data_IF_785119503221
#
_entry.id   IF_785119503221
#
_cell.length_a   1.000
_cell.length_b   1.000
_cell.length_c   1.000
_cell.angle_alpha   90.00
_cell.angle_beta   90.00
_cell.angle_gamma   90.00
#
_symmetry.space_group_name_H-M   'P 1'
#
loop_
_entity.id
_entity.type
_entity.pdbx_description
1 polymer ?
#
# COMPACT_ATOMS: atom_id res chain seq x y z
N UNK A 1 31.41 -17.69 -10.25
CA UNK A 1 29.85 -17.35 -11.10
C UNK A 1 28.87 -17.17 -10.43
N UNK A 2 28.17 -18.62 -10.24
CA UNK A 2 26.84 -19.06 -9.78
C UNK A 2 26.40 -18.29 -8.75
N UNK A 3 27.36 -18.24 -7.85
CA UNK A 3 26.84 -17.71 -6.41
C UNK A 3 26.62 -15.98 -6.35
N UNK A 4 27.28 -15.51 -7.32
CA UNK A 4 26.88 -14.19 -7.53
C UNK A 4 26.12 -13.43 -8.06
N UNK A 5 25.16 -14.78 -9.16
CA UNK A 5 24.40 -14.36 -9.66
C UNK A 5 23.04 -14.97 -8.13
N UNK A 6 23.17 -15.65 -7.58
CA UNK A 6 22.59 -16.05 -6.75
C UNK A 6 21.97 -15.08 -5.82
N UNK A 7 22.75 -14.55 -5.67
CA UNK A 7 23.23 -13.09 -4.03
C UNK A 7 22.18 -12.03 -5.23
N UNK A 8 22.62 -11.71 -6.60
CA UNK A 8 22.00 -10.40 -7.00
C UNK A 8 20.34 -10.74 -7.37
N UNK A 9 20.23 -12.03 -7.67
CA UNK A 9 18.71 -12.47 -7.99
C UNK A 9 17.74 -12.18 -6.73
N UNK A 10 18.21 -12.72 -5.23
CA UNK A 10 18.18 -12.36 -3.91
C UNK A 10 17.86 -10.98 -3.42
N UNK A 11 18.51 -10.26 -4.02
CA UNK A 11 18.47 -8.56 -3.63
C UNK A 11 17.48 -7.64 -4.42
N UNK A 12 17.40 -8.25 -5.83
CA UNK A 12 16.58 -7.91 -6.34
C UNK A 12 15.00 -8.06 -6.08
N UNK A 13 14.74 -9.42 -5.33
CA UNK A 13 13.83 -9.68 -4.76
C UNK A 13 12.89 -8.78 -3.55
N UNK A 14 14.13 -8.18 -3.22
CA UNK A 14 13.19 -7.32 -1.89
C UNK A 14 13.10 -5.81 -2.33
N UNK A 15 12.70 -5.42 -3.37
CA UNK A 15 12.81 -4.24 -3.82
C UNK A 15 11.65 -3.40 -3.55
N UNK A 16 10.06 -4.88 -3.29
CA UNK A 16 8.98 -4.28 -3.56
C UNK A 16 8.34 -4.62 -2.27
N UNK A 17 8.84 -3.53 -1.30
CA UNK A 17 8.00 -3.30 -0.13
C UNK A 17 7.19 -2.04 0.32
N UNK A 18 5.92 -2.51 -0.98
CA UNK A 18 4.76 -1.96 -0.74
C UNK A 18 3.43 -2.63 -0.79
N UNK A 19 3.91 -3.34 -0.67
CA UNK A 19 2.18 -4.32 -1.09
C UNK A 19 2.52 -5.34 -0.38
N UNK A 20 1.62 -5.69 0.83
CA UNK A 20 1.08 -6.55 1.42
C UNK A 20 0.19 -7.70 1.20
N UNK A 21 0.33 -8.93 1.79
CA UNK A 21 -0.94 -9.93 1.39
C UNK A 21 -1.77 -10.49 2.43
N UNK A 22 -2.35 -10.33 2.58
CA UNK A 22 -3.09 -10.93 3.40
C UNK A 22 -4.46 -11.90 3.56
N UNK A 23 -4.03 -13.40 3.71
CA UNK A 23 -4.87 -14.12 4.03
C UNK A 23 -6.36 -13.85 4.19
N UNK A 24 -7.81 -14.42 3.50
CA UNK A 24 -9.09 -14.28 3.89
C UNK A 24 -9.14 -14.28 5.59
N UNK A 25 -9.21 -13.56 6.38
CA UNK A 25 -9.31 -13.69 7.92
C UNK A 25 -11.31 -14.11 7.65
N UNK A 26 -10.81 -14.88 8.81
CA UNK A 26 -12.72 -15.12 9.30
C UNK A 26 -13.70 -14.42 9.37
N UNK A 27 -14.86 -14.47 8.50
CA UNK A 27 -15.68 -13.37 8.96
C UNK A 27 -16.93 -13.64 9.76
N UNK A 28 -17.11 -12.34 10.69
CA UNK A 28 -18.34 -12.33 11.78
C UNK A 28 -19.44 -12.88 10.81
N UNK A 29 -19.55 -13.57 12.01
CA UNK A 29 -21.47 -13.96 11.56
C UNK A 29 -21.94 -13.12 11.58
N UNK A 30 -22.55 -12.15 11.86
CA UNK A 30 -23.35 -10.58 11.22
C UNK A 30 -23.31 -10.58 9.74
N UNK A 31 -21.74 -10.59 9.41
CA UNK A 31 -21.31 -10.03 8.02
C UNK A 31 -21.35 -11.23 7.22
N UNK A 32 -21.75 -12.37 7.50
CA UNK A 32 -21.68 -13.94 6.87
C UNK A 32 -22.32 -13.60 5.25
N UNK A 33 -23.26 -12.64 5.64
CA UNK A 33 -24.22 -12.55 3.98
C UNK A 33 -23.62 -11.66 3.11
N UNK A 34 -22.61 -11.06 3.62
CA UNK A 34 -21.87 -10.40 2.44
C UNK A 34 -21.23 -11.03 1.73
N UNK A 35 -21.02 -10.97 0.40
CA UNK A 35 -19.57 -11.99 -0.03
C UNK A 35 -18.77 -10.94 -0.34
N UNK A 36 -17.59 -11.10 -0.34
CA UNK A 36 -15.87 -10.20 -0.82
C UNK A 36 -15.17 -10.91 1.04
N UNK A 37 -13.99 -10.04 1.07
CA UNK A 37 -13.01 -9.84 1.83
C UNK A 37 -13.45 -9.00 3.40
N UNK A 38 -13.51 -9.87 4.34
CA UNK A 38 -13.52 -9.26 4.85
C UNK A 38 -12.54 -8.44 5.66
N UNK A 39 -12.70 -7.32 6.15
CA UNK A 39 -11.30 -6.26 6.31
C UNK A 39 -11.32 -5.53 7.25
N UNK A 40 -10.36 -6.11 8.60
CA UNK A 40 -10.92 -5.75 10.23
C UNK A 40 -10.45 -4.53 10.32
N UNK A 41 -9.87 -3.51 9.52
CA UNK A 41 -9.36 -1.98 9.51
C UNK A 41 -10.97 -1.03 9.37
N UNK A 42 -11.53 -1.59 8.74
CA UNK A 42 -13.21 -0.57 8.30
C UNK A 42 -13.80 -1.66 8.78
N UNK A 43 -13.90 -2.81 9.22
CA UNK A 43 -14.77 -3.91 9.76
C UNK A 43 -15.88 -4.09 8.75
N UNK A 44 -15.65 -3.94 7.74
CA UNK A 44 -16.64 -4.57 6.79
C UNK A 44 -16.34 -5.39 5.76
N UNK A 45 -16.97 -5.96 4.50
CA UNK A 45 -16.95 -6.49 3.42
C UNK A 45 -16.67 -6.00 2.26
N UNK A 46 -15.58 -6.08 1.68
CA UNK A 46 -15.77 -5.43 0.37
C UNK A 46 -15.46 -6.54 -0.72
N UNK A 47 -16.46 -6.40 -1.64
CA UNK A 47 -16.56 -7.17 -2.84
C UNK A 47 -15.59 -7.88 -3.79
N UNK A 48 -15.29 -8.80 -3.72
CA UNK A 48 -14.21 -9.61 -5.02
C UNK A 48 -14.26 -8.70 -5.80
N UNK A 49 -12.86 -8.72 -6.43
CA UNK A 49 -12.74 -7.58 -7.65
C UNK A 49 -12.38 -6.26 -7.72
N UNK A 50 -13.09 -5.94 -6.06
CA UNK A 50 -12.89 -4.25 -6.14
C UNK A 50 -12.14 -3.97 -5.06
N UNK A 51 -11.90 -2.51 -5.44
CA UNK A 51 -10.46 -2.20 -4.46
C UNK A 51 -11.51 -0.76 -3.79
N UNK A 52 -10.27 -0.82 -2.70
CA UNK A 52 -11.21 0.42 -1.40
C UNK A 52 -10.08 1.12 -0.84
N UNK A 53 -10.05 2.54 -1.31
CA UNK A 53 -9.58 3.33 -0.69
C UNK A 53 -9.71 4.14 0.11
N UNK A 54 -10.17 3.98 1.71
CA UNK A 54 -10.21 4.51 3.03
C UNK A 54 -10.06 5.44 3.43
N UNK A 55 -10.33 6.60 3.55
CA UNK A 55 -9.88 7.74 4.02
C UNK A 55 -9.23 7.45 6.02
N UNK A 56 -8.72 7.88 6.21
CA UNK A 56 -7.84 7.95 8.18
C UNK A 56 -6.85 6.94 7.59
N UNK A 57 -6.97 5.85 6.58
CA UNK A 57 -5.78 5.11 6.17
C UNK A 57 -5.85 5.13 5.36
N UNK A 58 -4.34 6.14 4.98
CA UNK A 58 -3.84 5.91 3.51
C UNK A 58 -3.30 4.40 3.26
N UNK A 59 -4.11 3.81 2.68
CA UNK A 59 -3.98 2.20 2.43
C UNK A 59 -4.62 2.50 0.82
N UNK A 60 -4.33 1.47 -0.09
CA UNK A 60 -5.28 1.22 -1.07
C UNK A 60 -5.22 -0.83 -0.60
N UNK A 61 -6.84 -1.09 -0.62
CA UNK A 61 -7.02 -2.44 -0.56
C UNK A 61 -7.69 -3.01 -1.53
N UNK A 62 -7.43 -3.74 -2.04
CA UNK A 62 -7.87 -4.93 -2.78
C UNK A 62 -8.26 -6.12 -2.68
N UNK A 63 -9.51 -6.54 -2.64
CA UNK A 63 -9.94 -7.52 -2.38
C UNK A 63 -10.16 -8.34 -3.97
N UNK A 64 -9.21 -10.17 -3.30
CA UNK A 64 -9.92 -10.94 -4.58
C UNK A 64 -9.73 -12.06 -4.33
N UNK A 65 -10.43 -13.31 -5.20
CA UNK A 65 -10.69 -14.37 -4.32
C UNK A 65 -9.14 -15.50 -3.57
N UNK A 66 -8.50 -14.62 -3.93
CA UNK A 66 -6.91 -15.33 -3.84
C UNK A 66 -6.80 -14.89 -2.05
N UNK A 67 -7.26 -13.50 -1.84
CA UNK A 67 -6.57 -12.83 -0.42
C UNK A 67 -6.82 -10.80 -0.63
N UNK A 68 -6.14 -10.67 0.02
CA UNK A 68 -6.53 -9.16 0.54
C UNK A 68 -4.88 -8.62 0.10
N UNK A 69 -5.01 -7.81 -1.11
CA UNK A 69 -3.51 -6.88 -1.04
C UNK A 69 -3.98 -5.36 -0.87
N UNK A 70 -2.94 -4.77 0.39
CA UNK A 70 -2.72 -3.51 0.89
C UNK A 70 -1.62 -2.65 0.28
N UNK A 71 -1.94 -1.81 -0.62
CA UNK A 71 -0.82 -0.48 -0.79
C UNK A 71 -0.69 0.18 -0.42
N UNK A 72 0.60 0.64 0.10
CA UNK A 72 0.79 1.38 1.17
C UNK A 72 1.74 2.62 0.63
N UNK A 73 1.77 3.82 1.14
CA UNK A 73 3.12 4.98 0.23
C UNK A 73 4.55 4.28 0.41
N UNK A 74 5.06 4.15 -0.57
CA UNK A 74 6.46 4.10 -0.95
C UNK A 74 7.17 4.30 0.04
N UNK A 75 8.68 4.12 0.09
CA UNK A 75 9.70 4.58 0.90
C UNK A 75 10.08 5.98 -0.16
N UNK A 76 9.95 7.43 0.18
CA UNK A 76 10.40 8.22 -0.02
C UNK A 76 12.33 8.38 0.38
N UNK A 77 13.32 8.42 -0.88
CA UNK A 77 14.49 9.00 -0.23
C UNK A 77 14.92 10.00 -1.45
N UNK A 78 15.76 11.06 -0.77
CA UNK A 78 16.42 12.24 -1.61
C UNK A 78 17.27 12.55 -0.84
N UNK A 79 18.40 13.23 -1.65
CA UNK A 79 19.38 13.53 -1.32
C UNK A 79 19.85 15.07 -0.82
N UNK A 80 19.10 15.55 -2.07
CA UNK A 80 19.32 17.11 -2.04
C UNK A 80 18.44 17.97 -0.78
N UNK A 81 19.15 18.48 -0.44
CA UNK A 81 19.17 19.57 0.82
C UNK A 81 17.83 20.67 0.24
N UNK A 82 17.87 21.31 -0.60
CA UNK A 82 16.64 22.13 -1.52
C UNK A 82 15.14 21.17 -1.40
N UNK A 83 15.37 19.79 -1.39
CA UNK A 83 13.94 19.55 -1.34
C UNK A 83 13.68 18.50 -0.19
N UNK A 84 12.39 18.70 0.19
CA UNK A 84 11.70 18.30 1.56
C UNK A 84 10.30 17.08 1.37
N UNK A 85 10.26 16.80 2.19
CA UNK A 85 8.83 15.21 1.93
C UNK A 85 7.63 16.67 3.04
N UNK A 86 6.86 16.32 2.03
CA UNK A 86 5.45 16.50 2.68
C UNK A 86 4.51 16.06 3.31
N UNK A 87 3.98 16.40 4.65
CA UNK A 87 3.88 15.24 5.08
C UNK A 87 2.25 14.40 4.93
N UNK A 88 2.29 13.87 5.18
CA UNK A 88 0.93 12.52 4.83
C UNK A 88 -0.21 13.13 5.13
N UNK A 89 -1.27 13.54 3.78
CA UNK A 89 -2.82 13.87 4.25
C UNK A 89 -3.77 12.27 4.07
N UNK A 90 -4.06 12.08 5.18
CA UNK A 90 -5.31 11.13 5.07
C UNK A 90 -6.59 11.39 5.55
N UNK A 91 -6.95 12.91 5.08
CA UNK A 91 -7.75 13.35 3.96
C UNK A 91 -8.29 13.39 2.65
N UNK A 92 -7.05 12.60 2.09
CA UNK A 92 -7.42 12.48 0.80
C UNK A 92 -7.07 10.69 0.57
N UNK A 93 -7.82 10.13 -0.37
CA UNK A 93 -7.78 8.49 -0.29
C UNK A 93 -6.21 8.15 -1.02
N UNK A 94 -6.13 7.03 -1.01
CA UNK A 94 -4.96 6.75 -2.05
C UNK A 94 -5.23 7.00 -3.47
N UNK A 95 -3.96 7.14 -4.45
CA UNK A 95 -2.42 7.41 -3.46
C UNK A 95 -1.96 8.72 -3.10
N UNK A 96 -3.53 10.07 -3.11
CA UNK A 96 -2.99 11.18 -3.08
C UNK A 96 -3.08 11.59 -1.32
N UNK A 97 -3.32 10.51 -0.14
CA UNK A 97 -2.49 10.82 0.89
C UNK A 97 -1.09 10.55 1.09
N UNK A 98 -0.15 10.34 0.41
CA UNK A 98 0.83 9.41 -0.06
C UNK A 98 1.98 11.23 0.18
N UNK A 99 2.90 11.24 1.17
CA UNK A 99 4.08 11.92 1.08
C UNK A 99 4.68 12.17 -0.55
N UNK A 100 5.15 13.73 -0.63
CA UNK A 100 5.40 14.13 -2.14
C UNK A 100 6.79 14.33 -1.65
N UNK A 101 7.75 14.56 -3.07
CA UNK A 101 8.96 15.19 -2.76
C UNK A 101 8.82 16.54 -3.23
N UNK A 102 8.80 18.00 -2.58
CA UNK A 102 8.95 19.25 -3.01
C UNK A 102 10.51 19.66 -2.66
N UNK A 103 10.88 19.98 -4.07
CA UNK A 103 12.32 20.76 -3.85
C UNK A 103 11.60 22.11 -4.46
N UNK A 104 12.23 23.07 -3.63
CA UNK A 104 12.52 24.42 -4.14
C UNK A 104 13.40 24.74 -5.68
N UNK A 105 12.30 24.57 -6.30
CA UNK A 105 13.11 24.94 -7.93
C UNK A 105 13.48 26.56 -7.14
N UNK A 106 15.31 26.55 -7.59
CA UNK A 106 15.71 28.14 -7.87
C UNK A 106 15.05 28.19 -8.96
N UNK A 107 14.17 29.81 -9.13
CA UNK A 107 13.80 30.52 -10.17
C UNK A 107 14.61 30.95 -10.92
N UNK A 108 15.22 30.33 -11.87
CA UNK A 108 16.18 31.24 -12.68
C UNK A 108 15.25 31.89 -14.10
#
# INVERSE_FOLDING_TARGET
MLSKIIILAFVVGTATAAVSFEELPAKPCELAHKEGCYVKMIDDVIPYGSTRDPLGTCVRIQCSTSGIQYMTCGVLFNKDPKCHFTNKDVSKPYPNCCPNAKCDLDNN
#
